data_IF_313835088174
#
_entry.id   IF_313835088174
#
_cell.length_a   1.000
_cell.length_b   1.000
_cell.length_c   1.000
_cell.angle_alpha   90.00
_cell.angle_beta   90.00
_cell.angle_gamma   90.00
#
_symmetry.space_group_name_H-M   'P 1'
#
loop_
_entity.id
_entity.type
_entity.pdbx_description
1 polymer ?
#
# COMPACT_ATOMS: atom_id res chain seq x y z
N UNK A 1 -37.62 -23.55 81.45
CA UNK A 1 -38.07 -23.42 80.30
C UNK A 1 -37.30 -22.09 79.61
N UNK A 2 -36.30 -22.33 79.07
CA UNK A 2 -35.19 -21.54 78.44
C UNK A 2 -35.92 -21.47 77.00
N UNK A 3 -36.13 -20.22 76.95
CA UNK A 3 -36.27 -19.65 75.61
C UNK A 3 -34.99 -19.82 74.63
N UNK A 4 -34.76 -20.84 74.16
CA UNK A 4 -33.67 -20.72 73.16
C UNK A 4 -34.09 -19.83 71.82
N UNK A 5 -33.91 -18.71 72.08
CA UNK A 5 -33.63 -17.98 70.87
C UNK A 5 -33.06 -18.51 69.48
N UNK A 6 -33.85 -18.84 68.47
CA UNK A 6 -33.36 -19.74 67.28
C UNK A 6 -31.45 -19.08 66.98
N UNK A 7 -30.68 -19.27 67.21
CA UNK A 7 -29.16 -18.98 66.91
C UNK A 7 -29.24 -19.71 65.01
N UNK A 8 -30.23 -20.77 64.63
CA UNK A 8 -30.46 -21.67 63.23
C UNK A 8 -31.10 -20.21 62.49
N UNK A 9 -32.65 -19.82 62.91
CA UNK A 9 -33.08 -18.59 62.52
C UNK A 9 -32.53 -17.38 62.03
N UNK A 10 -31.58 -17.00 62.80
CA UNK A 10 -30.65 -15.64 63.03
C UNK A 10 -29.70 -15.86 61.86
N UNK A 11 -28.68 -16.94 62.14
CA UNK A 11 -27.75 -17.47 61.01
C UNK A 11 -28.43 -17.63 59.33
N UNK A 12 -30.10 -18.53 59.38
CA UNK A 12 -29.80 -18.51 57.93
C UNK A 12 -30.43 -17.09 57.26
N UNK A 13 -30.99 -15.96 58.45
CA UNK A 13 -31.69 -14.45 57.95
C UNK A 13 -30.27 -13.72 57.64
N UNK A 14 -28.83 -13.94 58.23
CA UNK A 14 -27.56 -13.04 57.82
C UNK A 14 -27.05 -13.78 56.61
N UNK A 15 -27.28 -15.33 56.23
CA UNK A 15 -27.19 -15.40 55.32
C UNK A 15 -27.48 -15.13 53.51
N UNK A 16 -28.92 -15.05 54.06
CA UNK A 16 -29.88 -14.43 53.18
C UNK A 16 -29.56 -12.78 52.73
N UNK A 17 -29.41 -12.27 53.59
CA UNK A 17 -29.12 -10.60 53.54
C UNK A 17 -27.91 -10.79 53.14
N UNK A 18 -26.61 -11.71 52.89
CA UNK A 18 -25.13 -11.73 52.46
C UNK A 18 -25.58 -11.98 50.96
N UNK A 19 -26.38 -13.00 51.01
CA UNK A 19 -26.56 -13.46 49.42
C UNK A 19 -27.36 -12.26 48.84
N UNK A 20 -28.10 -11.46 49.19
CA UNK A 20 -29.02 -10.70 48.35
C UNK A 20 -27.75 -9.25 48.10
N UNK A 21 -26.97 -9.28 49.30
CA UNK A 21 -26.07 -8.04 48.94
C UNK A 21 -25.19 -8.07 48.36
N UNK A 22 -24.61 -9.60 47.68
CA UNK A 22 -23.52 -10.02 47.35
C UNK A 22 -24.38 -10.01 44.95
N UNK A 23 -25.33 -10.22 45.18
CA UNK A 23 -26.32 -10.21 44.03
C UNK A 23 -26.31 -8.96 43.53
N UNK A 24 -26.62 -8.04 44.77
CA UNK A 24 -27.34 -6.67 44.39
C UNK A 24 -25.88 -5.55 44.01
N UNK A 25 -24.51 -6.43 44.94
CA UNK A 25 -23.20 -5.58 44.59
C UNK A 25 -22.72 -6.48 42.90
N UNK A 26 -23.10 -7.30 42.79
CA UNK A 26 -23.07 -8.04 41.28
C UNK A 26 -23.72 -7.47 40.40
N UNK A 27 -25.03 -6.81 40.44
CA UNK A 27 -25.87 -6.13 39.48
C UNK A 27 -25.06 -5.26 39.47
N UNK A 28 -24.71 -3.97 40.23
CA UNK A 28 -23.86 -2.83 40.14
C UNK A 28 -22.79 -2.93 39.94
N UNK A 29 -22.26 -4.10 39.62
CA UNK A 29 -20.59 -3.97 38.80
C UNK A 29 -21.47 -4.13 37.19
N UNK A 30 -22.26 -4.66 36.85
CA UNK A 30 -22.90 -4.67 35.95
C UNK A 30 -23.24 -3.61 34.92
N UNK A 31 -23.78 -3.12 35.45
CA UNK A 31 -24.34 -1.54 35.23
C UNK A 31 -23.29 -0.93 34.89
N UNK A 32 -21.96 -1.22 35.93
CA UNK A 32 -21.02 -0.25 35.76
C UNK A 32 -20.17 -0.45 34.55
N UNK A 33 -19.84 -1.94 33.95
CA UNK A 33 -19.52 -2.23 32.99
C UNK A 33 -20.29 -1.88 31.48
N UNK A 34 -21.39 -2.05 31.73
CA UNK A 34 -22.14 -1.32 30.36
C UNK A 34 -22.30 -0.02 30.35
N UNK A 35 -22.17 0.64 31.37
CA UNK A 35 -21.79 2.07 31.24
C UNK A 35 -20.06 2.80 30.48
N UNK A 36 -19.50 1.93 31.13
CA UNK A 36 -17.91 2.21 30.93
C UNK A 36 -17.82 1.35 29.26
N UNK A 37 -18.46 0.87 28.64
CA UNK A 37 -18.96 0.00 27.61
C UNK A 37 -19.16 1.31 26.56
N UNK A 38 -20.15 1.67 26.96
CA UNK A 38 -21.07 2.76 25.95
C UNK A 38 -20.12 4.03 26.10
N UNK A 39 -19.23 4.38 27.23
CA UNK A 39 -18.26 5.87 27.27
C UNK A 39 -16.54 5.23 26.08
N UNK A 40 -16.80 4.29 26.31
CA UNK A 40 -15.51 3.55 25.19
C UNK A 40 -16.31 3.72 23.87
N UNK A 41 -17.60 3.08 23.53
CA UNK A 41 -18.01 3.24 22.23
C UNK A 41 -18.01 4.59 21.78
N UNK A 42 -18.20 5.32 22.53
CA UNK A 42 -18.33 7.27 22.23
C UNK A 42 -17.09 7.86 22.07
N UNK A 43 -16.02 7.54 22.90
CA UNK A 43 -14.65 8.18 22.65
C UNK A 43 -14.39 7.47 21.53
N UNK A 44 -14.65 6.41 21.01
CA UNK A 44 -14.05 5.90 19.93
C UNK A 44 -14.36 6.15 18.53
N UNK A 45 -15.76 6.20 18.62
CA UNK A 45 -16.52 7.69 17.49
C UNK A 45 -16.39 8.68 17.50
N UNK A 46 -15.78 9.68 18.60
CA UNK A 46 -15.32 10.86 18.62
C UNK A 46 -13.71 10.85 17.86
N UNK A 47 -12.66 9.65 18.32
CA UNK A 47 -11.71 9.19 17.76
C UNK A 47 -11.54 9.53 16.13
N UNK A 48 -12.68 8.19 16.33
CA UNK A 48 -12.81 8.21 14.10
C UNK A 48 -13.07 9.75 13.87
N UNK A 49 -14.25 10.01 14.74
CA UNK A 49 -14.13 11.48 13.78
C UNK A 49 -12.81 12.85 14.04
N UNK A 50 -12.22 12.56 14.46
CA UNK A 50 -11.19 13.50 14.63
C UNK A 50 -10.11 13.44 13.55
N UNK A 51 -9.76 11.74 13.89
CA UNK A 51 -9.00 11.08 12.63
C UNK A 51 -9.18 11.73 10.82
N UNK A 52 -10.61 11.75 10.42
CA UNK A 52 -11.34 11.84 9.57
C UNK A 52 -11.00 13.20 8.64
N UNK A 53 -11.70 14.74 10.22
CA UNK A 53 -11.17 15.81 9.80
C UNK A 53 -9.58 16.33 10.17
N UNK A 54 -9.26 15.48 10.90
CA UNK A 54 -7.20 15.64 10.56
C UNK A 54 -6.42 15.25 9.19
N UNK A 55 -7.34 14.25 8.67
CA UNK A 55 -7.32 13.62 7.27
C UNK A 55 -7.61 14.84 6.06
N UNK A 56 -8.71 15.59 6.49
CA UNK A 56 -9.35 16.64 5.77
C UNK A 56 -8.37 18.08 5.88
N UNK A 57 -7.80 17.78 7.05
CA UNK A 57 -6.98 19.45 7.21
C UNK A 57 -5.93 19.41 6.19
N UNK A 58 -4.98 17.91 6.67
CA UNK A 58 -4.09 17.27 6.01
C UNK A 58 -4.42 17.40 4.78
N UNK A 59 -4.88 16.73 4.01
CA UNK A 59 -5.58 17.06 2.32
C UNK A 59 -5.30 18.88 1.94
N UNK A 60 -6.10 19.46 2.67
CA UNK A 60 -6.31 21.04 2.48
C UNK A 60 -4.97 21.43 2.29
N UNK A 61 -4.76 21.38 3.40
CA UNK A 61 -3.02 21.92 3.66
C UNK A 61 -2.23 21.21 2.44
N UNK A 62 -2.25 20.02 1.64
CA UNK A 62 -1.31 19.48 1.33
C UNK A 62 -1.67 20.15 -0.04
N UNK A 63 -2.91 20.84 -0.70
CA UNK A 63 -3.37 21.28 -1.89
C UNK A 63 -2.61 22.88 -1.96
N UNK A 64 -2.23 23.30 -0.84
CA UNK A 64 -2.29 24.95 -1.33
C UNK A 64 -0.33 25.30 -0.09
N UNK A 65 -0.30 24.20 -0.04
CA UNK A 65 1.92 24.50 0.60
C UNK A 65 2.31 23.86 -0.86
N UNK A 66 3.24 24.84 -0.95
CA UNK A 66 4.45 24.15 -2.76
C UNK A 66 4.98 23.16 -1.95
N UNK A 67 5.18 22.28 -2.63
CA UNK A 67 5.77 20.62 -2.30
C UNK A 67 7.58 21.00 -2.91
N UNK A 68 8.31 21.10 -1.61
CA UNK A 68 9.66 21.00 -1.45
C UNK A 68 10.78 20.33 -2.81
N UNK A 69 9.98 18.86 -3.19
CA UNK A 69 10.08 17.93 -3.97
C UNK A 69 9.29 17.22 -4.66
N UNK A 70 9.57 16.02 -5.97
CA UNK A 70 8.66 15.85 -6.31
C UNK A 70 8.62 14.24 -6.26
N UNK A 71 7.39 14.24 -5.85
CA UNK A 71 7.41 12.43 -5.08
C UNK A 71 7.32 11.33 -6.08
N UNK A 72 6.72 11.40 -7.39
CA UNK A 72 7.86 10.44 -8.21
C UNK A 72 7.48 11.08 -9.65
N UNK A 73 8.32 10.37 -10.61
CA UNK A 73 8.34 10.13 -12.36
C UNK A 73 8.07 9.04 -12.47
N UNK A 74 6.66 8.78 -13.27
CA UNK A 74 6.48 8.06 -13.91
C UNK A 74 7.23 7.50 -15.43
N UNK A 75 8.41 6.63 -15.73
CA UNK A 75 8.90 7.23 -16.93
C UNK A 75 8.39 5.70 -18.21
N UNK A 76 7.99 5.68 -19.23
CA UNK A 76 7.58 4.40 -20.07
C UNK A 76 8.99 4.37 -20.87
N UNK A 77 9.80 3.13 -20.73
CA UNK A 77 10.97 2.35 -21.56
C UNK A 77 9.92 0.87 -22.13
N UNK A 78 8.60 0.85 -22.60
CA UNK A 78 8.13 0.87 -23.75
C UNK A 78 6.77 1.34 -24.12
N UNK A 79 6.37 1.04 -24.93
CA UNK A 79 4.97 1.42 -25.04
C UNK A 79 4.29 0.80 -26.14
N UNK A 80 4.57 -0.89 -25.99
CA UNK A 80 4.04 -1.96 -26.01
C UNK A 80 3.89 -2.99 -25.33
N UNK A 81 2.97 -3.83 -25.29
CA UNK A 81 2.62 -4.46 -23.59
C UNK A 81 2.94 -6.77 -24.26
N UNK A 82 3.17 -7.46 -23.66
CA UNK A 82 2.87 -8.43 -24.21
C UNK A 82 1.31 -9.30 -23.53
N UNK A 83 0.87 -7.80 -22.99
CA UNK A 83 -0.56 -8.92 -22.25
C UNK A 83 -1.81 -7.41 -22.88
N UNK A 84 -2.78 -8.14 -23.02
CA UNK A 84 -3.48 -7.66 -23.73
C UNK A 84 -4.79 -6.99 -22.50
N UNK A 85 -4.38 -6.20 -21.46
CA UNK A 85 -5.59 -5.52 -20.53
C UNK A 85 -6.63 -5.23 -20.54
N UNK A 86 -7.40 -5.47 -20.40
CA UNK A 86 -8.74 -5.16 -20.00
C UNK A 86 -8.76 -3.13 -19.70
N UNK A 87 -8.55 -2.93 -18.72
CA UNK A 87 -8.84 -1.94 -18.47
C UNK A 87 -6.72 -1.15 -18.26
N UNK A 88 -5.60 -1.45 -19.01
CA UNK A 88 -4.60 -0.83 -18.94
C UNK A 88 -4.47 0.82 -19.58
N UNK A 89 -4.07 1.50 -18.46
CA UNK A 89 -4.30 2.85 -18.26
C UNK A 89 -2.91 3.60 -19.43
N UNK A 90 -1.93 3.05 -19.94
CA UNK A 90 -0.85 2.80 -20.70
C UNK A 90 -1.77 2.85 -22.20
N UNK A 91 -2.64 2.07 -22.51
CA UNK A 91 -2.98 1.98 -23.85
C UNK A 91 -2.21 1.14 -24.59
N UNK A 92 -1.35 0.24 -23.96
CA UNK A 92 0.09 -0.34 -24.67
C UNK A 92 0.00 -1.53 -25.37
N UNK A 93 -1.63 -2.12 -25.41
CA UNK A 93 -2.78 -3.23 -26.48
C UNK A 93 -2.57 -2.82 -27.83
N UNK A 94 -2.66 -1.78 -27.30
CA UNK A 94 -3.04 -0.29 -29.26
C UNK A 94 -1.67 0.13 -29.64
N UNK A 95 -0.62 -0.09 -28.74
CA UNK A 95 0.52 0.76 -29.54
C UNK A 95 1.53 -0.46 -30.15
N UNK A 96 1.82 -0.30 -31.15
CA UNK A 96 3.01 -0.47 -32.10
C UNK A 96 4.47 -0.74 -30.79
N UNK A 97 5.30 -1.51 -31.73
CA UNK A 97 6.28 -1.76 -30.75
C UNK A 97 7.29 -0.92 -31.16
N UNK A 98 7.61 -0.21 -29.98
CA UNK A 98 8.58 0.68 -29.13
C UNK A 98 8.90 0.90 -28.06
N UNK A 99 10.26 1.31 -28.05
CA UNK A 99 11.21 1.76 -27.03
C UNK A 99 11.54 3.48 -26.87
N UNK A 100 11.64 3.55 -25.52
CA UNK A 100 12.68 4.83 -25.54
C UNK A 100 13.69 4.00 -25.94
N UNK A 101 14.06 5.95 -26.34
CA UNK A 101 15.19 6.33 -27.09
C UNK A 101 16.05 5.89 -25.75
N UNK A 102 17.65 5.70 -25.85
CA UNK A 102 18.52 5.84 -24.49
C UNK A 102 19.03 6.87 -24.32
N UNK A 103 19.46 7.82 -25.80
CA UNK A 103 20.70 8.80 -25.21
C UNK A 103 19.53 9.60 -25.08
N UNK A 104 18.26 9.99 -26.02
CA UNK A 104 17.05 10.56 -25.26
C UNK A 104 16.52 10.48 -23.26
N UNK A 105 16.85 9.28 -23.13
CA UNK A 105 16.29 9.55 -22.08
C UNK A 105 17.34 10.10 -21.36
N UNK A 106 18.76 9.57 -21.32
CA UNK A 106 19.87 10.43 -20.39
C UNK A 106 19.60 12.17 -20.73
N UNK A 107 19.53 13.10 -21.92
CA UNK A 107 19.59 13.71 -21.60
C UNK A 107 18.28 14.53 -21.07
N UNK A 108 17.17 13.46 -20.76
CA UNK A 108 16.08 14.46 -20.17
C UNK A 108 16.34 14.13 -18.59
N UNK A 109 16.94 12.66 -18.32
CA UNK A 109 17.30 11.94 -16.72
C UNK A 109 18.46 13.43 -16.24
N UNK A 110 19.43 13.96 -17.14
CA UNK A 110 20.57 14.93 -16.59
C UNK A 110 19.61 16.07 -16.97
N UNK A 111 18.30 16.03 -17.33
CA UNK A 111 17.73 18.43 -17.70
C UNK A 111 17.13 17.92 -16.09
N UNK A 112 16.37 17.03 -15.79
CA UNK A 112 15.41 16.72 -14.70
C UNK A 112 16.46 16.92 -13.74
N UNK A 113 17.90 16.22 -13.43
CA UNK A 113 18.73 16.61 -12.47
C UNK A 113 19.09 18.14 -12.16
N UNK A 114 19.12 18.73 -13.46
CA UNK A 114 19.36 20.00 -13.45
C UNK A 114 18.14 20.80 -12.81
N UNK A 115 17.11 21.07 -13.23
CA UNK A 115 16.02 21.72 -12.73
C UNK A 115 15.49 21.30 -11.09
N UNK A 116 15.30 20.21 -11.19
CA UNK A 116 15.07 19.48 -9.51
C UNK A 116 16.18 19.14 -8.66
N UNK A 117 17.81 19.88 -8.83
CA UNK A 117 18.80 19.73 -7.95
C UNK A 117 18.51 18.24 -7.30
N UNK A 118 18.25 16.94 -8.34
CA UNK A 118 18.28 16.03 -7.27
C UNK A 118 17.12 15.69 -6.42
N UNK A 119 16.07 16.33 -6.55
CA UNK A 119 14.85 16.33 -5.95
C UNK A 119 13.91 15.59 -6.00
N UNK A 120 14.00 14.15 -6.27
CA UNK A 120 12.83 14.14 -6.74
C UNK A 120 12.80 12.31 -6.28
N UNK A 121 11.51 11.96 -5.41
CA UNK A 121 11.90 10.87 -4.28
C UNK A 121 12.02 9.14 -5.40
N UNK A 122 11.19 9.10 -5.97
CA UNK A 122 11.34 8.45 -6.70
C UNK A 122 11.47 8.05 -8.03
N UNK A 123 11.61 7.40 -8.81
CA UNK A 123 11.35 7.14 -10.78
C UNK A 123 10.88 5.94 -10.86
N UNK A 124 9.62 5.56 -11.62
CA UNK A 124 8.62 4.45 -11.57
C UNK A 124 9.20 3.84 -13.17
N UNK A 125 9.52 3.22 -13.43
CA UNK A 125 10.28 2.90 -14.59
C UNK A 125 8.71 1.67 -15.35
N UNK A 126 8.21 2.00 -16.34
CA UNK A 126 6.68 1.54 -16.66
C UNK A 126 6.60 1.89 -18.02
N UNK A 127 5.33 1.70 -19.00
CA UNK A 127 4.76 1.75 -19.67
C UNK A 127 4.27 0.77 -20.21
N UNK A 128 4.58 -0.07 -21.73
CA UNK A 128 3.85 -1.30 -21.87
C UNK A 128 4.46 -2.15 -20.52
N UNK A 129 5.67 -3.64 -22.05
CA UNK A 129 6.21 -4.44 -20.64
C UNK A 129 7.83 -3.76 -20.64
N UNK A 130 8.37 -3.37 -20.13
CA UNK A 130 9.71 -2.92 -19.59
C UNK A 130 10.94 -3.66 -20.12
N UNK A 131 10.76 -5.01 -19.53
CA UNK A 131 11.29 -6.39 -20.24
C UNK A 131 11.34 -6.71 -21.50
N UNK A 132 10.42 -6.84 -21.98
CA UNK A 132 10.50 -6.57 -23.50
C UNK A 132 11.70 -5.53 -24.14
N UNK A 133 12.59 -4.47 -23.65
CA UNK A 133 13.25 -3.89 -23.88
C UNK A 133 15.01 -4.62 -23.64
N UNK A 134 15.68 -5.25 -24.30
CA UNK A 134 16.56 -5.94 -24.25
C UNK A 134 17.70 -4.98 -22.95
N UNK A 135 17.89 -3.37 -23.37
CA UNK A 135 18.60 -2.90 -22.69
C UNK A 135 18.06 -2.25 -21.79
N UNK A 136 17.02 -2.66 -21.35
CA UNK A 136 15.91 -1.90 -19.88
C UNK A 136 16.92 -2.32 -18.53
N UNK A 137 18.10 -2.84 -18.39
CA UNK A 137 19.23 -2.80 -16.91
C UNK A 137 19.59 -1.33 -17.43
N UNK A 138 20.06 -0.70 -18.54
CA UNK A 138 20.90 0.30 -18.96
C UNK A 138 20.97 1.92 -18.23
N UNK A 139 19.01 1.72 -18.29
CA UNK A 139 18.46 2.78 -17.76
C UNK A 139 18.64 2.84 -15.67
N UNK A 140 18.72 2.09 -15.40
CA UNK A 140 19.09 1.64 -14.06
C UNK A 140 20.36 2.46 -13.65
N UNK A 141 21.46 2.24 -14.19
CA UNK A 141 22.94 3.07 -14.16
C UNK A 141 22.46 4.31 -14.83
N UNK A 142 22.15 4.38 -15.87
CA UNK A 142 21.58 6.09 -16.12
C UNK A 142 20.97 7.03 -14.60
N UNK A 143 20.01 6.21 -14.41
CA UNK A 143 18.74 6.78 -13.56
C UNK A 143 19.74 7.32 -12.22
N UNK A 144 20.77 5.99 -11.16
CA UNK A 144 21.69 5.87 -11.03
C UNK A 144 22.69 7.08 -10.86
N UNK A 145 23.41 7.36 -11.92
CA UNK A 145 24.38 8.09 -11.97
C UNK A 145 24.05 9.59 -11.60
N UNK A 146 22.88 10.07 -11.99
CA UNK A 146 22.27 10.91 -11.76
C UNK A 146 21.44 11.31 -10.33
N UNK A 147 20.80 10.70 -10.24
CA UNK A 147 19.94 10.49 -8.90
C UNK A 147 20.48 9.37 -7.94
N UNK A 148 21.14 9.43 -6.92
CA UNK A 148 22.12 9.31 -6.16
C UNK A 148 20.68 8.30 -4.65
N UNK A 149 20.54 9.37 -4.80
CA UNK A 149 19.29 9.05 -3.21
C UNK A 149 17.85 8.89 -3.86
N UNK A 150 17.54 8.52 -5.24
CA UNK A 150 15.97 8.46 -5.03
C UNK A 150 16.07 6.77 -5.55
N UNK A 151 14.78 6.31 -5.08
CA UNK A 151 14.10 5.25 -5.39
C UNK A 151 13.66 4.96 -6.74
N UNK A 152 14.15 3.47 -6.90
CA UNK A 152 13.96 2.98 -8.47
C UNK A 152 13.21 1.95 -8.54
N UNK A 153 11.91 1.82 -8.99
CA UNK A 153 10.84 1.07 -9.40
C UNK A 153 10.47 0.32 -10.93
N UNK A 154 11.12 -0.68 -11.22
CA UNK A 154 10.13 -1.39 -11.58
C UNK A 154 9.08 -2.24 -11.76
N UNK A 155 8.77 -1.11 -12.40
CA UNK A 155 6.84 -1.72 -13.14
C UNK A 155 7.00 -2.90 -14.15
N UNK A 156 5.99 -4.59 -13.68
CA UNK A 156 6.55 -5.34 -14.71
C UNK A 156 5.06 -6.00 -14.35
N UNK A 157 4.65 -6.80 -15.58
CA UNK A 157 3.55 -7.65 -15.18
C UNK A 157 4.04 -9.11 -14.64
N UNK A 158 5.72 -9.06 -14.69
CA UNK A 158 6.22 -10.13 -14.21
C UNK A 158 6.65 -11.79 -14.80
N UNK A 159 5.89 -11.82 -16.47
CA UNK A 159 6.01 -12.66 -17.31
C UNK A 159 7.34 -13.23 -17.35
N UNK A 160 8.47 -11.86 -17.15
CA UNK A 160 9.89 -12.16 -17.97
C UNK A 160 10.53 -12.44 -16.86
N UNK A 161 10.40 -11.84 -16.24
CA UNK A 161 11.45 -11.79 -14.47
C UNK A 161 12.35 -12.93 -14.55
N UNK A 162 11.42 -14.23 -14.76
CA UNK A 162 12.35 -15.78 -14.83
C UNK A 162 13.04 -16.10 -16.43
N UNK A 163 13.04 -15.01 -17.03
CA UNK A 163 13.71 -14.85 -18.46
C UNK A 163 15.23 -14.09 -18.32
N UNK A 164 15.12 -13.25 -17.19
CA UNK A 164 16.20 -12.70 -17.11
C UNK A 164 17.34 -13.28 -17.03
N UNK A 165 18.64 -12.18 -17.57
CA UNK A 165 19.79 -13.01 -17.60
C UNK A 165 20.27 -12.55 -16.22
N UNK A 166 21.78 -13.11 -15.79
CA UNK A 166 22.45 -12.61 -14.37
C UNK A 166 22.63 -11.00 -14.78
N UNK A 167 22.79 -10.52 -15.37
CA UNK A 167 23.79 -9.49 -15.81
C UNK A 167 22.17 -7.88 -14.97
N UNK A 168 21.08 -8.56 -15.97
CA UNK A 168 19.95 -7.91 -15.20
C UNK A 168 19.55 -7.51 -13.95
N UNK A 169 19.88 -9.00 -13.29
CA UNK A 169 19.73 -8.99 -11.64
C UNK A 169 20.80 -8.33 -10.55
N UNK A 170 21.83 -8.62 -11.45
CA UNK A 170 23.11 -7.66 -11.18
C UNK A 170 23.03 -6.00 -11.41
N UNK A 171 22.55 -5.84 -12.48
CA UNK A 171 22.12 -4.07 -12.46
C UNK A 171 21.05 -3.87 -11.47
N UNK A 172 19.89 -4.63 -11.32
CA UNK A 172 18.86 -4.38 -10.45
C UNK A 172 19.83 -3.87 -8.74
N UNK A 173 20.46 -4.78 -8.82
CA UNK A 173 21.16 -4.75 -6.82
C UNK A 173 22.04 -3.99 -7.07
N UNK A 174 23.09 -3.16 -7.75
CA UNK A 174 23.93 -2.19 -8.07
C UNK A 174 23.75 -0.98 -7.96
N UNK A 175 22.54 -0.72 -8.56
CA UNK A 175 21.63 0.34 -8.84
C UNK A 175 20.51 0.26 -7.85
N UNK A 176 19.97 -0.27 -6.73
CA UNK A 176 19.49 -0.33 -6.04
C UNK A 176 18.04 -0.33 -6.53
N UNK A 177 17.45 -0.91 -7.32
CA UNK A 177 16.31 -0.90 -8.08
C UNK A 177 15.12 -1.76 -7.57
N UNK A 178 14.14 -1.78 -7.22
CA UNK A 178 12.97 -2.30 -6.60
C UNK A 178 11.89 -3.11 -7.60
N UNK A 179 11.74 -4.66 -7.33
CA UNK A 179 10.68 -5.35 -8.28
C UNK A 179 9.55 -4.41 -7.68
N UNK A 180 8.31 -4.29 -8.57
CA UNK A 180 7.04 -3.80 -8.16
C UNK A 180 6.45 -4.56 -9.56
N UNK A 181 6.53 -5.84 -9.11
CA UNK A 181 5.13 -6.66 -9.99
C UNK A 181 3.54 -6.45 -10.18
N UNK A 182 2.91 -6.61 -10.77
CA UNK A 182 1.30 -6.45 -10.57
C UNK A 182 1.21 -7.85 -10.80
N UNK A 183 0.32 -8.43 -9.96
CA UNK A 183 -0.01 -9.50 -9.91
C UNK A 183 -1.70 -9.65 -10.93
N UNK A 184 -1.48 -9.92 -11.71
CA UNK A 184 -2.61 -10.21 -12.85
C UNK A 184 -3.06 -11.99 -12.73
N UNK A 185 -4.40 -12.02 -12.94
CA UNK A 185 -4.85 -13.54 -12.80
C UNK A 185 -4.48 -14.63 -13.72
N UNK A 186 -3.07 -14.42 -14.27
CA UNK A 186 -2.33 -15.59 -15.05
C UNK A 186 -1.27 -16.44 -14.32
N UNK A 187 -0.78 -17.96 -14.63
CA UNK A 187 -0.48 -18.25 -14.19
C UNK A 187 1.40 -18.05 -14.21
N UNK A 188 1.90 -17.86 -12.65
CA UNK A 188 3.10 -16.89 -12.90
C UNK A 188 4.19 -18.16 -11.59
N UNK A 189 4.90 -18.38 -11.48
CA UNK A 189 5.59 -19.46 -10.58
C UNK A 189 6.18 -17.97 -9.60
N UNK A 190 5.33 -17.70 -8.82
CA UNK A 190 5.68 -16.19 -7.93
C UNK A 190 6.59 -16.96 -6.70
N UNK A 191 6.69 -18.36 -6.66
CA UNK A 191 8.16 -18.40 -5.56
C UNK A 191 9.05 -18.29 -6.23
N UNK A 192 9.53 -18.80 -7.26
CA UNK A 192 11.02 -18.87 -7.98
C UNK A 192 11.27 -17.42 -8.22
N UNK A 193 10.12 -16.33 -8.32
CA UNK A 193 10.49 -14.87 -8.97
C UNK A 193 11.00 -14.71 -7.15
N UNK A 194 10.42 -14.81 -6.40
CA UNK A 194 10.64 -14.57 -4.74
C UNK A 194 12.20 -14.59 -4.39
N UNK A 195 12.37 -16.32 -4.59
CA UNK A 195 13.29 -16.69 -4.31
C UNK A 195 14.81 -16.22 -5.04
N UNK A 196 14.46 -16.06 -6.37
CA UNK A 196 15.64 -15.06 -7.33
C UNK A 196 16.12 -13.70 -6.79
N UNK A 197 14.38 -13.19 -5.92
CA UNK A 197 15.07 -11.84 -5.48
C UNK A 197 15.83 -11.71 -4.14
N UNK A 198 15.28 -12.63 -3.72
CA UNK A 198 16.17 -13.06 -2.38
C UNK A 198 17.54 -12.94 -2.48
N UNK A 199 17.93 -14.40 -3.25
CA UNK A 199 19.37 -14.45 -4.11
C UNK A 199 19.92 -13.51 -4.35
N UNK A 200 19.59 -12.39 -5.31
CA UNK A 200 20.53 -11.24 -5.26
C UNK A 200 20.44 -9.93 -4.24
N UNK A 201 19.16 -10.15 -3.60
CA UNK A 201 18.93 -9.14 -2.59
C UNK A 201 18.16 -8.54 -2.81
N UNK A 202 17.16 -8.01 -3.57
CA UNK A 202 16.55 -7.46 -4.58
C UNK A 202 15.21 -7.28 -3.39
N UNK A 203 14.86 -5.95 -2.92
CA UNK A 203 13.66 -5.96 -3.06
C UNK A 203 12.11 -6.05 -3.93
N UNK A 204 11.02 -6.80 -3.50
CA UNK A 204 10.02 -7.67 -4.58
C UNK A 204 8.60 -6.67 -3.34
N UNK A 205 8.31 -6.18 -4.09
CA UNK A 205 7.05 -5.84 -3.42
C UNK A 205 5.98 -5.13 -4.75
N UNK A 206 4.96 -6.47 -4.37
CA UNK A 206 3.71 -6.02 -5.50
C UNK A 206 2.71 -4.94 -5.69
N UNK A 207 2.65 -4.00 -6.55
CA UNK A 207 2.15 -2.89 -6.30
C UNK A 207 0.68 -2.54 -6.14
N UNK A 208 -0.26 -3.39 -5.82
CA UNK A 208 -1.39 -3.89 -5.62
C UNK A 208 -1.50 -4.59 -4.25
N UNK A 209 -1.01 -4.78 -3.61
CA UNK A 209 -0.81 -6.01 -2.61
C UNK A 209 -0.84 -7.60 -2.82
N UNK A 210 0.25 -8.55 -2.60
CA UNK A 210 0.09 -9.60 -3.12
C UNK A 210 -1.16 -10.92 -2.96
N UNK A 211 -2.21 -10.50 -2.00
CA UNK A 211 -2.90 -10.80 -2.09
C UNK A 211 -3.99 -10.65 -2.54
N UNK A 212 -3.73 -9.28 -3.47
CA UNK A 212 -5.13 -8.96 -4.17
C UNK A 212 -4.43 -9.57 -5.51
N UNK A 213 -5.14 -10.09 -6.56
CA UNK A 213 -5.24 -10.32 -8.00
C UNK A 213 -5.97 -8.99 -8.57
N UNK A 214 -5.52 -8.44 -9.52
CA UNK A 214 -6.12 -7.26 -10.87
C UNK A 214 -6.77 -7.39 -10.91
N UNK A 215 -8.26 -6.73 -10.55
CA UNK A 215 -9.35 -6.49 -10.78
C UNK A 215 -9.35 -5.17 -12.25
N UNK A 216 -10.20 -5.28 -12.93
CA UNK A 216 -10.07 -3.64 -13.72
C UNK A 216 -11.70 -3.44 -13.31
N UNK A 217 -11.77 -1.84 -12.52
CA UNK A 217 -12.50 -1.17 -12.42
C UNK A 217 -13.14 -0.26 -13.17
N UNK A 218 -14.31 0.20 -13.52
CA UNK A 218 -14.75 1.53 -14.56
C UNK A 218 -15.09 2.37 -13.29
N UNK A 219 -13.86 3.30 -13.83
CA UNK A 219 -14.47 5.11 -13.30
C UNK A 219 -15.88 5.76 -14.24
N UNK A 220 -16.76 5.79 -13.60
CA UNK A 220 -17.74 6.58 -14.40
C UNK A 220 -17.41 7.92 -13.74
N UNK A 221 -17.49 8.83 -14.55
CA UNK A 221 -17.67 10.18 -14.41
C UNK A 221 -19.30 10.85 -14.33
N UNK A 222 -19.26 11.15 -13.04
CA UNK A 222 -20.60 12.00 -12.53
C UNK A 222 -20.52 12.93 -13.11
N UNK A 223 -21.34 13.52 -14.06
CA UNK A 223 -21.65 14.55 -15.16
C UNK A 223 -22.19 15.23 -14.53
N UNK A 224 -23.36 15.40 -13.69
CA UNK A 224 -23.54 16.28 -12.55
C UNK A 224 -22.91 16.83 -11.38
N UNK A 225 -21.67 16.39 -11.48
CA UNK A 225 -21.12 17.07 -10.26
C UNK A 225 -21.10 16.39 -8.89
N UNK A 226 -20.16 16.26 -7.72
CA UNK A 226 -20.09 15.22 -6.76
C UNK A 226 -19.12 14.26 -6.14
N UNK A 227 -18.62 13.55 -7.26
CA UNK A 227 -18.43 12.46 -6.98
C UNK A 227 -17.66 11.91 -5.76
N UNK A 228 -17.99 10.99 -5.33
CA UNK A 228 -17.48 9.67 -4.69
C UNK A 228 -17.48 8.85 -5.41
N UNK A 229 -16.25 8.73 -5.93
CA UNK A 229 -15.79 7.13 -6.91
C UNK A 229 -16.34 6.17 -5.96
N UNK A 230 -17.34 5.06 -7.05
CA UNK A 230 -17.30 3.89 -6.27
C UNK A 230 -16.79 2.81 -7.06
#
# INVERSE_FOLDING_TARGET
MEIKEDEKGMRMKFNWLSCMTNKKKQSDYQDKILLLEAKIAKLENTCKKLINDNRGYINKLKKVTPKPNLHFIAIHLAEHCNLNCFSCDNFSQLANEGYCDIEVFENDIKRLYEISKGNIEQFRLSGGEPLLNKNCKDYFYILRKYFKNSSIWLLTNGILLLKQDAAFWKACKENGVSIRPTKYPIKLDWDKIKSKCIEFGIELQFFNNEKIEKTSFKTALNLRGGGRYF
#
